data_IF_292258475957
#
_entry.id   IF_292258475957
#
_cell.length_a   1.000
_cell.length_b   1.000
_cell.length_c   1.000
_cell.angle_alpha   90.00
_cell.angle_beta   90.00
_cell.angle_gamma   90.00
#
_symmetry.space_group_name_H-M   'P 1'
#
loop_
_entity.id
_entity.type
_entity.pdbx_description
1 polymer ?
#
# COMPACT_ATOMS: atom_id res chain seq x y z
N UNK A 1 11.88 -14.51 18.23
CA UNK A 1 11.95 -13.54 16.57
C UNK A 1 10.81 -12.94 16.47
N UNK A 2 9.96 -11.78 15.86
CA UNK A 2 9.57 -10.96 15.89
C UNK A 2 8.76 -11.87 14.33
N UNK A 3 7.63 -12.28 14.62
CA UNK A 3 6.70 -13.12 13.63
C UNK A 3 6.36 -11.68 12.46
N UNK A 4 6.41 -11.73 11.30
CA UNK A 4 6.12 -10.39 10.07
C UNK A 4 5.17 -11.11 9.68
N UNK A 5 3.96 -10.36 9.47
CA UNK A 5 2.63 -10.88 8.49
C UNK A 5 3.08 -10.13 7.45
N UNK A 6 3.71 -10.64 6.11
CA UNK A 6 3.36 -9.54 5.04
C UNK A 6 2.19 -9.64 4.23
N UNK A 7 1.66 -8.61 3.49
CA UNK A 7 0.39 -8.22 2.82
C UNK A 7 0.17 -7.41 1.52
N UNK A 8 1.03 -8.52 0.18
CA UNK A 8 1.25 -7.89 -0.93
C UNK A 8 0.19 -7.67 -1.41
N UNK A 9 0.33 -6.29 -2.17
CA UNK A 9 -0.85 -5.32 -2.73
C UNK A 9 -1.14 -6.04 -4.22
N UNK A 10 -1.78 -5.32 -5.09
CA UNK A 10 -1.85 -5.62 -6.47
C UNK A 10 -1.49 -4.88 -7.20
N UNK A 11 -1.37 -4.84 -8.52
CA UNK A 11 -1.13 -4.25 -9.78
C UNK A 11 0.38 -4.40 -10.87
N UNK A 12 1.00 -5.64 -10.53
CA UNK A 12 1.87 -6.34 -10.95
C UNK A 12 1.83 -7.50 -12.17
N UNK A 13 2.88 -8.10 -12.24
CA UNK A 13 2.59 -8.93 -13.39
C UNK A 13 2.15 -10.34 -12.39
N UNK A 14 1.94 -11.12 -12.39
CA UNK A 14 1.14 -12.64 -11.73
C UNK A 14 2.57 -13.21 -11.02
N UNK A 15 3.00 -13.01 -9.83
CA UNK A 15 4.11 -14.26 -9.59
C UNK A 15 3.89 -15.05 -8.19
N UNK A 16 4.78 -15.67 -8.31
CA UNK A 16 4.42 -17.04 -7.22
C UNK A 16 4.85 -16.14 -5.65
N UNK A 17 3.90 -17.02 -4.70
CA UNK A 17 4.12 -16.31 -3.66
C UNK A 17 5.39 -16.61 -3.09
N UNK A 18 6.48 -17.59 -3.13
CA UNK A 18 7.77 -17.81 -3.12
C UNK A 18 8.60 -16.68 -3.73
N UNK A 19 8.30 -16.70 -4.83
CA UNK A 19 9.34 -15.15 -5.86
C UNK A 19 8.58 -14.05 -4.79
N UNK A 20 7.66 -13.03 -4.30
CA UNK A 20 7.20 -12.34 -3.38
C UNK A 20 7.98 -12.08 -2.39
N UNK A 21 8.12 -13.31 -1.54
CA UNK A 21 8.37 -13.67 -0.17
C UNK A 21 10.12 -13.37 -0.17
N UNK A 22 10.67 -14.04 -1.08
CA UNK A 22 12.17 -13.82 -1.13
C UNK A 22 12.47 -12.04 -1.43
N UNK A 23 11.86 -11.45 -2.51
CA UNK A 23 12.19 -10.05 -2.86
C UNK A 23 11.89 -9.28 -1.37
N UNK A 24 10.52 -9.51 -0.63
CA UNK A 24 10.20 -8.97 0.29
C UNK A 24 11.66 -9.10 1.20
N UNK A 25 11.54 -10.26 1.71
CA UNK A 25 12.75 -10.52 2.72
C UNK A 25 13.54 -9.76 2.29
N UNK A 26 14.31 -10.04 1.07
CA UNK A 26 15.78 -9.32 1.09
C UNK A 26 15.90 -7.74 0.54
N UNK A 27 14.82 -7.16 0.66
CA UNK A 27 14.44 -5.99 0.49
C UNK A 27 14.45 -5.24 1.99
N UNK A 28 13.73 -6.10 3.10
CA UNK A 28 13.67 -6.02 4.05
C UNK A 28 15.06 -5.73 4.76
N UNK A 29 16.27 -7.05 4.65
CA UNK A 29 17.45 -6.72 5.07
C UNK A 29 17.96 -5.71 4.67
N UNK A 30 17.89 -5.30 3.12
CA UNK A 30 18.83 -4.11 2.86
C UNK A 30 18.13 -2.83 3.02
N UNK A 31 17.29 -2.42 3.31
CA UNK A 31 16.62 -1.73 4.23
C UNK A 31 17.21 -1.52 5.59
N UNK A 32 16.98 -2.72 6.50
CA UNK A 32 17.82 -2.66 7.74
C UNK A 32 19.35 -2.34 7.99
N UNK A 33 20.12 -2.77 6.71
CA UNK A 33 20.99 -2.79 6.49
C UNK A 33 21.70 -1.13 6.24
N UNK A 34 21.13 -0.28 5.63
CA UNK A 34 21.13 0.83 4.99
C UNK A 34 20.77 1.84 5.81
N UNK A 35 20.17 1.55 7.09
CA UNK A 35 19.58 2.10 8.42
C UNK A 35 20.22 2.02 9.69
N UNK A 36 21.23 0.97 9.73
CA UNK A 36 22.31 0.69 10.71
C UNK A 36 22.17 -0.32 11.36
N UNK A 37 21.41 -1.20 11.05
CA UNK A 37 20.39 -2.21 12.04
C UNK A 37 20.64 -3.40 11.63
N UNK A 38 21.36 -4.43 12.54
CA UNK A 38 21.34 -6.20 11.69
C UNK A 38 20.40 -6.55 11.06
N UNK A 39 21.24 -6.92 9.55
CA UNK A 39 20.31 -8.04 8.53
C UNK A 39 19.37 -8.49 9.21
N UNK A 40 18.77 -8.75 10.02
CA UNK A 40 18.13 -10.20 10.47
C UNK A 40 16.50 -10.48 9.33
N UNK A 41 16.60 -11.96 8.82
CA UNK A 41 15.60 -12.50 8.14
C UNK A 41 14.65 -12.96 8.74
N UNK A 42 13.53 -11.86 9.03
CA UNK A 42 12.61 -12.12 9.55
C UNK A 42 11.35 -13.44 9.74
N UNK A 43 10.92 -13.97 10.47
CA UNK A 43 9.72 -15.02 10.20
C UNK A 43 9.03 -14.60 9.97
N UNK A 44 8.39 -14.77 8.42
CA UNK A 44 7.80 -14.00 7.31
C UNK A 44 7.02 -14.86 7.18
N UNK A 45 5.30 -14.67 7.12
CA UNK A 45 4.10 -15.47 6.72
C UNK A 45 3.94 -14.21 5.07
N UNK A 46 3.12 -14.97 4.20
CA UNK A 46 2.82 -14.09 3.15
C UNK A 46 1.46 -14.27 2.54
N UNK A 47 0.79 -12.81 2.89
CA UNK A 47 -0.55 -12.67 2.11
C UNK A 47 -0.21 -12.47 0.94
N UNK A 48 -0.62 -12.96 -0.50
CA UNK A 48 -0.46 -12.28 -1.65
C UNK A 48 -1.82 -12.36 -2.02
N UNK A 49 -2.24 -10.59 -2.54
CA UNK A 49 -3.34 -10.43 -3.50
C UNK A 49 -3.33 -10.16 -4.60
N UNK A 50 -1.90 -10.21 -5.77
CA UNK A 50 -2.07 -10.23 -6.92
C UNK A 50 -2.57 -11.72 -7.46
N UNK A 51 -3.14 -12.66 -6.79
CA UNK A 51 -4.07 -13.75 -6.72
C UNK A 51 -5.16 -13.14 -7.87
N UNK A 52 -5.76 -13.77 -9.23
CA UNK A 52 -6.69 -13.08 -9.70
C UNK A 52 -8.13 -13.66 -9.04
N UNK A 53 -8.32 -14.43 -8.06
CA UNK A 53 -9.44 -14.67 -6.84
C UNK A 53 -9.70 -13.94 -6.00
N UNK A 54 -8.47 -12.82 -5.21
CA UNK A 54 -8.48 -12.07 -4.45
C UNK A 54 -8.46 -10.66 -4.73
N UNK A 55 -8.70 -10.43 -6.06
CA UNK A 55 -8.56 -8.49 -6.37
C UNK A 55 -10.18 -8.35 -6.40
N UNK A 56 -10.40 -7.05 -6.15
CA UNK A 56 -11.68 -6.75 -6.09
C UNK A 56 -12.25 -6.97 -7.71
N UNK A 57 -13.90 -7.73 -7.10
CA UNK A 57 -14.82 -7.75 -8.16
C UNK A 57 -14.96 -6.28 -8.58
N UNK A 58 -14.78 -5.67 -9.79
CA UNK A 58 -15.05 -4.28 -10.35
C UNK A 58 -16.72 -4.43 -10.16
N UNK A 59 -17.18 -3.72 -9.44
CA UNK A 59 -18.75 -3.33 -9.81
C UNK A 59 -18.77 -2.56 -11.13
N UNK A 60 -20.16 -2.15 -11.20
CA UNK A 60 -20.97 -1.30 -12.09
C UNK A 60 -19.43 -0.67 -12.73
N UNK A 61 -19.37 0.29 -13.56
CA UNK A 61 -18.68 1.14 -13.48
C UNK A 61 -19.59 2.26 -13.08
N UNK A 62 -18.55 3.59 -12.60
CA UNK A 62 -19.45 4.86 -12.16
C UNK A 62 -18.48 5.59 -13.10
N UNK A 63 -18.47 6.29 -14.20
CA UNK A 63 -17.96 7.41 -14.96
C UNK A 63 -17.61 8.59 -14.18
N UNK A 64 -19.00 9.03 -13.68
CA UNK A 64 -17.97 10.11 -12.83
C UNK A 64 -17.67 10.33 -11.21
N UNK A 65 -17.19 9.03 -11.21
CA UNK A 65 -16.70 8.91 -9.90
C UNK A 65 -15.31 8.48 -9.76
N UNK A 66 -15.22 7.89 -11.29
CA UNK A 66 -13.95 7.69 -11.81
C UNK A 66 -12.98 8.35 -12.78
N UNK A 67 -13.95 9.78 -13.53
CA UNK A 67 -13.48 10.60 -13.65
C UNK A 67 -12.74 11.58 -12.86
N UNK A 68 -13.72 11.72 -11.62
CA UNK A 68 -12.99 12.59 -10.35
C UNK A 68 -12.10 11.77 -9.72
N UNK A 69 -11.98 10.80 -9.61
CA UNK A 69 -10.69 10.50 -9.01
C UNK A 69 -9.35 10.68 -9.97
N UNK A 70 -9.40 10.44 -11.31
CA UNK A 70 -8.73 10.83 -12.35
C UNK A 70 -8.31 12.20 -12.39
N UNK A 71 -9.19 13.08 -11.95
CA UNK A 71 -9.04 15.01 -12.02
C UNK A 71 -7.91 14.70 -10.56
N UNK A 72 -8.33 14.12 -9.44
CA UNK A 72 -7.46 14.33 -8.69
C UNK A 72 -5.95 13.77 -8.19
N UNK A 73 -5.76 12.27 -9.42
CA UNK A 73 -4.99 12.13 -9.96
C UNK A 73 -3.99 13.44 -10.11
N UNK A 74 -4.92 14.01 -11.23
CA UNK A 74 -3.99 14.99 -12.05
C UNK A 74 -3.66 15.53 -11.46
N UNK A 75 -4.36 16.29 -10.40
CA UNK A 75 -3.73 17.66 -9.24
C UNK A 75 -2.38 17.19 -8.83
N UNK A 76 -2.08 16.15 -8.54
CA UNK A 76 -1.14 15.37 -7.30
C UNK A 76 0.13 14.89 -8.22
N UNK A 77 -0.41 14.80 -9.60
CA UNK A 77 0.89 14.05 -10.76
C UNK A 77 2.23 15.18 -10.57
N UNK A 78 3.07 14.43 -10.65
CA UNK A 78 4.39 15.33 -11.31
C UNK A 78 4.68 14.68 -12.79
N UNK A 79 5.07 15.41 -13.80
CA UNK A 79 5.46 15.11 -14.95
C UNK A 79 6.93 15.88 -15.00
N UNK A 80 7.40 15.20 -15.93
CA UNK A 80 9.17 15.69 -15.90
C UNK A 80 9.08 16.50 -17.38
N UNK A 81 7.81 16.75 -17.90
CA UNK A 81 8.09 17.93 -18.61
C UNK A 81 6.28 18.17 -18.74
N UNK A 82 6.26 19.50 -18.95
CA UNK A 82 4.70 20.55 -18.81
C UNK A 82 3.98 19.35 -19.46
N UNK A 83 2.75 19.38 -18.44
CA UNK A 83 1.42 18.04 -18.85
C UNK A 83 0.54 18.89 -19.22
N UNK A 84 0.89 20.14 -19.89
CA UNK A 84 -0.22 21.32 -20.42
C UNK A 84 -1.47 21.26 -19.41
N UNK A 85 -2.63 21.76 -20.84
CA UNK A 85 -4.18 21.84 -19.85
C UNK A 85 -4.48 20.44 -19.88
N UNK A 86 -5.24 20.24 -18.91
CA UNK A 86 -6.20 19.47 -17.99
C UNK A 86 -6.91 18.95 -18.99
N UNK A 87 -6.81 17.99 -19.24
CA UNK A 87 -7.75 16.93 -20.67
C UNK A 87 -9.44 16.84 -19.64
N UNK A 88 -10.52 17.38 -20.70
CA UNK A 88 -12.12 17.04 -20.33
C UNK A 88 -12.56 15.94 -20.05
N UNK A 89 -11.96 14.81 -20.73
CA UNK A 89 -12.45 13.77 -20.71
C UNK A 89 -11.90 12.38 -20.45
N UNK A 90 -12.39 11.00 -19.66
CA UNK A 90 -11.78 10.12 -19.07
C UNK A 90 -10.69 9.21 -19.57
N UNK A 91 -10.73 9.30 -21.15
CA UNK A 91 -10.16 8.62 -21.81
C UNK A 91 -8.29 8.97 -22.05
N UNK A 92 -8.52 10.32 -22.66
CA UNK A 92 -7.55 11.69 -22.46
C UNK A 92 -6.96 12.21 -21.19
N UNK A 93 -7.54 12.10 -20.22
CA UNK A 93 -7.17 12.42 -18.96
C UNK A 93 -6.17 11.35 -18.42
N UNK A 94 -6.53 9.88 -18.87
CA UNK A 94 -5.70 8.69 -18.24
C UNK A 94 -4.61 8.52 -19.10
N UNK A 95 -5.20 9.03 -20.18
CA UNK A 95 -4.10 8.67 -21.47
C UNK A 95 -2.67 9.21 -21.46
N UNK A 96 -3.19 11.07 -20.44
CA UNK A 96 -2.23 11.94 -20.19
C UNK A 96 -1.38 11.46 -18.84
N UNK A 97 -2.24 11.20 -17.94
CA UNK A 97 -1.93 10.40 -16.62
C UNK A 97 -0.32 9.62 -16.75
N UNK A 98 -0.82 8.89 -17.80
CA UNK A 98 0.34 7.45 -17.92
C UNK A 98 1.81 8.68 -18.36
N UNK A 99 2.00 9.25 -18.80
CA UNK A 99 2.93 9.97 -18.73
C UNK A 99 3.36 10.73 -17.17
N UNK A 100 2.85 10.73 -16.83
CA UNK A 100 3.39 11.26 -15.37
C UNK A 100 4.22 10.37 -14.58
N UNK A 101 5.25 10.63 -13.60
CA UNK A 101 6.09 9.59 -12.55
C UNK A 101 5.33 8.70 -12.16
N UNK A 102 4.43 8.91 -11.32
CA UNK A 102 4.05 7.99 -10.82
C UNK A 102 3.41 7.23 -11.71
N UNK A 103 2.67 6.95 -12.61
CA UNK A 103 1.90 6.30 -13.43
C UNK A 103 2.43 5.79 -14.82
N UNK A 104 3.90 6.12 -15.15
CA UNK A 104 4.65 5.74 -16.35
C UNK A 104 5.02 4.34 -16.45
N UNK A 105 4.79 4.10 -18.12
CA UNK A 105 4.53 2.74 -18.45
C UNK A 105 3.30 1.48 -17.88
N UNK A 106 2.35 2.71 -17.37
CA UNK A 106 0.79 1.53 -17.65
C UNK A 106 0.75 2.34 -19.03
N UNK A 107 -0.29 1.70 -19.64
CA UNK A 107 -1.26 1.85 -20.13
C UNK A 107 -2.69 2.62 -19.67
N UNK A 108 -3.64 3.07 -20.63
CA UNK A 108 -4.68 4.39 -20.09
C UNK A 108 -5.35 3.23 -19.66
N UNK A 109 -5.85 1.97 -20.22
CA UNK A 109 -6.50 0.62 -19.40
C UNK A 109 -5.95 0.40 -17.99
N UNK A 110 -4.99 0.27 -17.89
CA UNK A 110 -4.27 -0.77 -17.06
C UNK A 110 -4.34 0.71 -15.56
N UNK A 111 -4.23 1.68 -16.18
CA UNK A 111 -4.32 2.71 -15.01
C UNK A 111 -5.83 2.74 -14.79
N UNK A 112 -6.83 2.75 -15.72
CA UNK A 112 -8.00 3.00 -15.26
C UNK A 112 -8.70 2.05 -14.51
N UNK A 113 -8.13 0.56 -15.36
CA UNK A 113 -8.13 -0.53 -14.32
C UNK A 113 -7.79 -0.44 -12.50
N UNK A 114 -6.38 0.31 -11.96
CA UNK A 114 -6.41 -0.11 -11.18
C UNK A 114 -6.90 1.25 -10.54
N UNK A 115 -7.33 2.51 -10.69
CA UNK A 115 -8.17 3.43 -10.09
C UNK A 115 -9.17 2.83 -9.62
N UNK A 116 -9.86 1.80 -10.65
CA UNK A 116 -11.29 1.23 -10.59
C UNK A 116 -11.12 0.58 -9.39
N UNK A 117 -10.02 -0.73 -9.04
CA UNK A 117 -9.98 -1.02 -8.40
C UNK A 117 -9.97 -0.62 -7.13
N UNK A 118 -8.96 0.66 -6.66
CA UNK A 118 -8.64 1.40 -5.83
C UNK A 118 -9.86 1.79 -5.25
N UNK A 119 -10.80 2.33 -6.20
CA UNK A 119 -12.02 2.97 -5.83
C UNK A 119 -13.17 1.34 -5.36
N UNK A 120 -12.87 0.57 -6.14
CA UNK A 120 -14.32 -0.20 -5.29
C UNK A 120 -13.61 -1.04 -3.99
N UNK A 121 -12.35 -1.12 -4.09
CA UNK A 121 -11.72 -1.12 -1.90
C UNK A 121 -12.25 -0.65 -1.33
N UNK A 122 -11.98 0.90 -2.12
CA UNK A 122 -12.81 1.96 -0.75
C UNK A 122 -13.88 2.45 -0.39
N UNK A 123 -14.70 2.08 -1.63
CA UNK A 123 -16.24 2.45 -1.46
C UNK A 123 -17.37 1.21 -0.91
N UNK A 124 -16.55 -0.10 -1.41
CA UNK A 124 -17.33 -0.85 -0.86
C UNK A 124 -17.49 -1.39 0.47
N UNK A 125 -18.39 -2.79 1.21
CA UNK A 125 -18.27 -2.69 2.59
C UNK A 125 -16.91 -3.39 3.00
N UNK A 126 -15.71 -2.46 3.15
CA UNK A 126 -14.76 -2.55 3.13
C UNK A 126 -13.94 -3.74 3.64
N UNK A 127 -14.59 -3.95 5.05
CA UNK A 127 -14.41 -5.13 6.11
C UNK A 127 -14.70 -6.64 5.81
N UNK A 128 -15.85 -6.95 4.72
CA UNK A 128 -16.31 -8.10 3.88
C UNK A 128 -15.44 -8.91 2.59
N UNK A 129 -14.27 -8.20 2.43
CA UNK A 129 -13.67 -8.22 1.38
C UNK A 129 -12.77 -9.72 1.44
N UNK A 130 -12.30 -10.41 0.39
CA UNK A 130 -11.79 -11.67 1.01
C UNK A 130 -10.72 -11.38 0.85
N UNK A 131 -10.07 -10.40 -0.04
CA UNK A 131 -8.95 -10.24 0.64
C UNK A 131 -8.08 -9.82 2.21
N UNK A 132 -9.27 -9.21 2.93
CA UNK A 132 -9.46 -8.92 4.34
C UNK A 132 -9.17 -10.06 4.94
N UNK A 133 -10.31 -11.09 4.46
CA UNK A 133 -10.66 -12.37 5.43
C UNK A 133 -8.91 -13.60 5.15
N UNK A 134 -8.47 -13.12 4.20
CA UNK A 134 -7.26 -13.79 3.92
C UNK A 134 -6.25 -13.25 5.12
N UNK A 135 -5.98 -12.32 4.82
CA UNK A 135 -5.27 -11.12 6.28
C UNK A 135 -5.34 -11.63 7.59
N UNK A 136 -6.57 -11.80 8.02
CA UNK A 136 -7.71 -12.00 9.22
C UNK A 136 -7.27 -13.71 9.37
N UNK A 137 -7.36 -14.21 8.74
CA UNK A 137 -6.75 -16.00 8.75
C UNK A 137 -5.26 -15.90 8.77
N UNK A 138 -4.74 -15.69 8.34
CA UNK A 138 -3.09 -15.18 8.24
C UNK A 138 -2.44 -14.69 9.91
N UNK A 139 -3.30 -13.96 10.34
CA UNK A 139 -3.26 -13.63 11.83
C UNK A 139 -3.01 -14.52 13.09
N UNK A 140 -1.75 -14.43 13.63
CA UNK A 140 -1.38 -15.02 15.10
C UNK A 140 -1.40 -14.44 16.21
N UNK A 141 -1.53 -15.05 17.16
CA UNK A 141 -1.30 -14.63 18.60
C UNK A 141 -0.04 -13.97 18.63
N UNK A 142 0.43 -14.81 18.11
CA UNK A 142 2.37 -14.54 17.98
C UNK A 142 2.34 -13.37 16.75
N UNK A 143 1.62 -12.71 15.80
CA UNK A 143 2.15 -11.79 14.93
C UNK A 143 2.32 -10.54 15.51
N UNK A 144 3.66 -10.11 15.27
CA UNK A 144 4.35 -8.66 16.23
C UNK A 144 3.77 -7.16 15.16
N UNK A 145 4.41 -7.67 13.93
CA UNK A 145 4.41 -6.49 12.58
C UNK A 145 3.50 -7.24 11.62
N UNK A 146 2.61 -6.03 11.02
CA UNK A 146 1.91 -6.57 9.63
C UNK A 146 2.59 -5.10 9.06
N UNK A 147 3.12 -5.40 7.87
CA UNK A 147 3.42 -4.64 7.12
C UNK A 147 2.78 -4.90 5.35
N UNK A 148 2.12 -3.76 4.74
CA UNK A 148 0.96 -3.86 3.58
C UNK A 148 1.72 -2.80 2.91
N UNK A 149 1.55 -3.52 1.65
CA UNK A 149 1.63 -2.67 0.13
C UNK A 149 0.77 -2.13 -0.19
N UNK A 150 0.23 -1.12 -0.75
CA UNK A 150 -0.59 -0.79 -1.88
C UNK A 150 -1.83 -1.11 -1.55
N UNK A 151 -2.53 -2.19 -2.29
CA UNK A 151 -4.24 -2.32 -1.55
C UNK A 151 -3.77 -3.64 -0.38
N UNK A 152 -2.84 -4.44 -0.41
CA UNK A 152 -2.53 -5.28 0.56
C UNK A 152 -2.04 -4.14 2.29
N UNK A 153 -2.03 -3.17 2.16
CA UNK A 153 -1.83 -1.94 3.22
C UNK A 153 -3.35 -1.75 3.80
N UNK A 154 -3.91 -1.51 2.73
CA UNK A 154 -5.61 -1.08 3.15
C UNK A 154 -6.30 -2.10 3.58
N UNK A 155 -6.01 -3.89 2.80
CA UNK A 155 -6.60 -5.15 3.51
C UNK A 155 -5.89 -5.44 5.08
N UNK A 156 -4.85 -5.11 5.16
CA UNK A 156 -4.21 -5.02 6.69
C UNK A 156 -4.86 -4.37 8.04
N UNK A 157 -4.63 -2.89 7.33
CA UNK A 157 -5.58 -1.94 8.02
C UNK A 157 -7.07 -2.24 8.84
N UNK A 158 -8.16 -2.94 7.18
CA UNK A 158 -9.09 -2.86 7.70
C UNK A 158 -9.32 -4.56 8.45
N UNK A 159 -8.23 -5.65 8.29
CA UNK A 159 -8.26 -6.71 9.02
C UNK A 159 -8.21 -6.55 10.13
N UNK A 160 -7.12 -5.14 10.64
CA UNK A 160 -6.68 -4.72 12.23
C UNK A 160 -7.73 -3.80 12.71
N UNK A 161 -8.78 -4.00 11.92
CA UNK A 161 -10.06 -2.83 12.76
C UNK A 161 -11.14 -3.57 13.08
N UNK A 162 -10.73 -3.20 14.71
CA UNK A 162 -11.10 -3.57 15.78
C UNK A 162 -10.52 -4.59 16.79
N UNK A 163 -9.43 -5.08 16.34
CA UNK A 163 -8.49 -6.09 17.32
C UNK A 163 -8.16 -5.45 18.05
N UNK A 164 -8.28 -4.08 18.46
CA UNK A 164 -7.89 -3.47 19.90
C UNK A 164 -6.25 -3.88 19.75
N UNK A 165 -5.36 -3.86 20.81
CA UNK A 165 -3.96 -4.23 21.12
C UNK A 165 -3.66 -5.10 20.81
N UNK A 166 -4.03 -6.43 20.42
CA UNK A 166 -3.80 -7.83 20.17
C UNK A 166 -2.86 -7.64 18.98
N UNK A 167 -2.64 -7.00 17.85
CA UNK A 167 -1.44 -6.86 16.83
C UNK A 167 -0.75 -5.58 17.59
N UNK A 168 0.85 -5.57 17.65
CA UNK A 168 1.41 -4.43 18.39
C UNK A 168 1.39 -2.90 17.24
N UNK A 169 1.68 -3.49 16.04
CA UNK A 169 2.26 -2.32 14.86
C UNK A 169 1.92 -2.92 13.57
N UNK A 170 1.82 -1.37 12.67
CA UNK A 170 1.22 -1.90 11.52
C UNK A 170 2.43 -0.77 10.56
N UNK A 171 2.41 -1.47 9.36
CA UNK A 171 3.68 -0.64 8.58
C UNK A 171 2.66 -0.87 7.63
N UNK A 172 2.03 1.00 6.57
CA UNK A 172 1.44 0.58 5.47
C UNK A 172 2.74 1.19 4.00
N UNK A 173 2.87 0.68 2.90
CA UNK A 173 3.94 1.07 2.34
C UNK A 173 2.67 1.63 0.80
N UNK A 174 2.86 2.85 0.56
CA UNK A 174 2.12 3.61 -0.47
C UNK A 174 0.59 3.08 -0.62
N UNK A 175 0.19 2.89 0.15
CA UNK A 175 -1.25 2.65 0.20
C UNK A 175 -2.22 3.05 0.17
N UNK A 176 -3.15 3.34 -1.02
CA UNK A 176 -3.93 4.27 -1.08
C UNK A 176 -5.04 4.10 -0.28
N UNK A 177 -5.26 5.03 0.34
CA UNK A 177 -6.47 5.10 1.73
C UNK A 177 -7.37 5.63 0.75
N UNK A 178 -8.60 4.78 1.33
CA UNK A 178 -9.89 5.12 0.63
C UNK A 178 -9.72 7.06 0.82
N UNK A 179 -10.34 7.70 0.06
CA UNK A 179 -11.33 8.80 0.44
C UNK A 179 -12.62 9.03 1.46
N UNK A 180 -12.46 9.41 2.47
CA UNK A 180 -13.71 9.20 2.95
C UNK A 180 -14.36 7.91 3.23
N UNK A 181 -14.29 7.33 3.69
CA UNK A 181 -14.74 5.60 4.76
C UNK A 181 -14.71 5.97 6.13
N UNK A 182 -15.48 5.46 6.61
CA UNK A 182 -15.81 4.68 8.28
C UNK A 182 -14.31 4.21 8.21
N UNK A 183 -13.10 5.10 8.62
CA UNK A 183 -12.13 4.10 8.98
C UNK A 183 -12.36 3.70 10.59
N UNK A 184 -12.06 2.65 10.68
CA UNK A 184 -11.41 1.78 11.99
C UNK A 184 -11.61 2.92 13.03
N UNK A 185 -12.15 3.37 13.81
CA UNK A 185 -11.59 4.20 15.21
C UNK A 185 -10.97 3.58 16.44
N UNK A 186 -10.51 2.54 16.00
CA UNK A 186 -9.19 1.47 17.16
C UNK A 186 -8.49 0.43 16.22
N UNK A 187 -7.64 0.38 16.21
CA UNK A 187 -6.62 -0.21 15.33
C UNK A 187 -5.09 -0.60 15.94
N UNK A 188 -3.81 -0.75 15.54
CA UNK A 188 -2.88 -1.51 15.90
C UNK A 188 -2.73 -0.24 16.45
N UNK A 189 -1.46 -0.35 17.95
CA UNK A 189 -0.75 0.07 18.88
C UNK A 189 -0.25 1.72 18.00
N UNK A 190 0.46 0.80 17.06
CA UNK A 190 1.20 1.41 16.33
C UNK A 190 0.80 1.20 14.86
N UNK A 191 0.98 2.56 14.24
CA UNK A 191 -0.11 2.41 12.82
C UNK A 191 1.48 3.29 12.02
N UNK A 192 2.49 3.58 11.42
CA UNK A 192 3.57 3.74 10.42
C UNK A 192 2.79 3.73 8.79
N UNK A 193 3.03 5.18 8.74
CA UNK A 193 2.26 5.21 7.11
C UNK A 193 3.79 5.67 6.53
N UNK A 194 4.42 4.82 5.10
CA UNK A 194 5.46 5.26 4.29
C UNK A 194 4.85 5.36 3.29
N UNK A 195 5.24 6.47 2.49
CA UNK A 195 4.65 7.32 1.41
C UNK A 195 5.89 7.70 0.63
N UNK A 196 5.97 7.40 -0.64
CA UNK A 196 6.79 8.13 -1.60
C UNK A 196 6.17 9.92 -1.80
N UNK A 197 7.10 10.18 -2.15
CA UNK A 197 6.61 12.39 -2.04
C UNK A 197 5.85 12.48 -3.46
N UNK A 198 6.15 11.92 -4.24
CA UNK A 198 5.50 11.48 -6.13
C UNK A 198 3.92 10.59 -5.74
N UNK A 199 4.12 10.01 -4.48
CA UNK A 199 2.67 9.23 -4.80
C UNK A 199 1.71 9.65 -5.12
N UNK A 200 0.74 9.83 -6.77
CA UNK A 200 0.13 10.05 -6.65
C UNK A 200 -1.18 9.65 -6.05
N UNK A 201 -1.07 8.26 -5.61
CA UNK A 201 -2.62 7.51 -5.52
C UNK A 201 -2.84 7.85 -3.89
N UNK A 202 -1.57 7.76 -3.08
CA UNK A 202 -1.61 8.60 -2.05
C UNK A 202 -2.44 9.90 -1.61
N UNK A 203 -1.22 10.89 -2.71
CA UNK A 203 -1.82 12.25 -2.66
C UNK A 203 -2.62 12.88 -3.00
N UNK A 204 -3.80 11.97 -4.36
CA UNK A 204 -4.72 11.84 -4.56
C UNK A 204 -6.28 11.62 -3.51
N UNK A 205 -6.16 11.28 -2.56
CA UNK A 205 -7.08 10.38 -1.37
C UNK A 205 -7.17 11.78 -0.22
N UNK A 206 -6.77 12.66 -0.60
CA UNK A 206 -6.41 13.98 0.12
C UNK A 206 -6.84 13.95 2.02
N UNK A 207 -6.73 12.57 2.72
CA UNK A 207 -7.56 12.57 3.92
C UNK A 207 -7.12 10.82 4.00
N UNK A 208 -6.26 10.65 5.41
CA UNK A 208 -5.93 8.95 5.38
C UNK A 208 -6.47 8.50 6.55
N UNK A 209 -6.99 7.29 7.36
CA UNK A 209 -6.96 7.19 8.68
C UNK A 209 -6.61 7.88 9.63
N UNK A 210 -7.42 7.68 10.64
CA UNK A 210 -7.28 8.54 12.18
C UNK A 210 -6.21 7.95 13.28
N UNK A 211 -6.35 6.40 12.53
CA UNK A 211 -5.49 6.09 13.32
C UNK A 211 -3.77 5.82 13.23
N UNK A 212 -3.67 6.36 11.87
CA UNK A 212 -2.10 6.75 12.06
C UNK A 212 -1.33 7.86 12.98
N UNK A 213 -0.40 6.79 13.98
CA UNK A 213 0.38 7.59 14.74
C UNK A 213 1.69 7.90 14.19
N UNK A 214 2.11 7.74 13.33
CA UNK A 214 3.45 8.08 12.39
C UNK A 214 3.65 8.15 10.15
N UNK A 215 4.17 9.33 10.48
CA UNK A 215 4.00 9.33 8.90
C UNK A 215 5.76 9.42 8.34
N UNK A 216 6.20 8.54 7.26
CA UNK A 216 7.62 8.65 7.00
C UNK A 216 7.20 9.05 5.23
N UNK A 217 7.96 9.76 5.04
CA UNK A 217 8.12 10.10 3.36
C UNK A 217 9.42 9.90 3.30
N UNK A 218 9.76 9.29 1.85
CA UNK A 218 10.59 8.71 1.02
C UNK A 218 11.04 9.23 -0.25
N UNK A 219 11.61 9.91 -1.01
CA UNK A 219 11.64 9.40 -2.39
C UNK A 219 12.58 8.44 -2.80
N UNK A 220 12.05 7.30 -3.41
CA UNK A 220 12.78 6.21 -3.92
C UNK A 220 12.47 6.10 -5.67
N UNK A 221 11.51 7.55 -5.87
CA UNK A 221 11.02 7.15 -7.01
C UNK A 221 10.23 6.10 -8.14
N UNK A 222 8.71 7.34 -7.73
CA UNK A 222 7.43 6.18 -8.38
C UNK A 222 7.47 5.44 -9.06
N UNK A 223 8.43 5.43 -10.61
CA UNK A 223 8.00 4.56 -11.63
C UNK A 223 8.35 3.23 -11.13
N UNK A 224 9.00 2.63 -10.21
CA UNK A 224 9.35 1.56 -9.88
C UNK A 224 7.85 0.68 -9.04
N UNK A 225 6.84 1.48 -8.68
CA UNK A 225 5.91 0.92 -7.93
C UNK A 225 5.54 -0.25 -7.02
N UNK A 226 6.59 -0.42 -7.19
CA UNK A 226 6.67 -2.21 -5.93
C UNK A 226 7.49 -1.71 -4.67
N UNK A 227 6.86 -2.91 -3.84
CA UNK A 227 7.48 -2.57 -2.47
C UNK A 227 8.88 -2.32 -2.06
N UNK A 228 9.69 -2.90 -3.06
CA UNK A 228 10.94 -2.95 -3.24
C UNK A 228 11.30 -2.28 -3.09
N UNK A 229 10.82 -0.85 -3.39
CA UNK A 229 11.80 0.33 -3.39
C UNK A 229 11.40 1.18 -1.89
N UNK A 230 10.03 0.95 -1.66
CA UNK A 230 10.13 1.51 -0.16
C UNK A 230 10.66 0.63 0.63
N UNK A 231 10.75 -0.90 0.81
CA UNK A 231 11.35 -2.09 1.82
C UNK A 231 12.94 -1.39 1.46
N UNK A 232 13.60 -1.23 0.34
CA UNK A 232 15.17 -1.00 0.80
C UNK A 232 15.49 0.03 0.71
N UNK A 233 14.58 0.80 1.19
CA UNK A 233 14.97 2.27 2.01
C UNK A 233 15.77 2.68 3.22
N UNK A 234 16.49 3.75 3.64
CA UNK A 234 16.89 3.84 5.12
C UNK A 234 15.61 3.90 5.85
N UNK A 235 14.61 4.39 5.25
CA UNK A 235 13.45 5.82 6.12
C UNK A 235 12.68 4.45 6.56
N UNK A 236 12.66 3.52 5.89
CA UNK A 236 12.20 2.00 6.02
C UNK A 236 12.71 1.42 7.28
N UNK A 237 13.70 1.11 6.74
CA UNK A 237 14.30 0.39 7.52
C UNK A 237 14.55 0.80 8.94
N UNK A 238 14.41 2.07 9.10
CA UNK A 238 14.63 2.73 10.66
C UNK A 238 13.19 2.78 11.12
N UNK A 239 12.24 2.56 10.27
CA UNK A 239 10.98 2.27 11.11
C UNK A 239 11.05 0.83 11.36
N UNK A 240 11.22 -0.11 10.84
CA UNK A 240 11.04 -1.44 11.24
C UNK A 240 12.39 -1.47 12.27
N UNK A 241 13.39 -1.18 12.27
CA UNK A 241 14.55 -1.62 13.50
C UNK A 241 13.86 -1.19 15.10
N UNK A 242 13.33 0.22 14.89
CA UNK A 242 12.71 1.22 15.90
C UNK A 242 11.97 -0.11 16.54
N UNK A 243 10.56 -0.85 15.57
CA UNK A 243 9.92 -1.73 16.25
C UNK A 243 10.47 -2.93 16.52
N UNK A 244 11.27 -3.73 16.08
CA UNK A 244 12.03 -4.63 16.44
C UNK A 244 12.47 -4.46 17.23
N UNK A 245 13.00 -3.62 18.07
CA UNK A 245 13.93 -3.62 19.33
C UNK A 245 12.94 -3.00 20.31
N UNK A 246 11.76 -2.56 20.23
CA UNK A 246 10.42 -2.70 21.45
C UNK A 246 9.95 -3.92 21.26
N UNK A 247 9.77 -4.40 20.32
CA UNK A 247 9.24 -5.77 20.57
C UNK A 247 10.33 -7.34 21.29
N UNK A 248 11.34 -6.94 21.39
CA UNK A 248 12.54 -7.09 21.93
C UNK A 248 12.51 -7.09 23.47
N UNK A 249 12.20 -6.18 23.74
CA UNK A 249 12.57 -5.29 24.80
C UNK A 249 10.62 -5.81 25.84
N UNK A 250 9.94 -6.70 25.40
CA UNK A 250 8.77 -7.21 26.15
C UNK A 250 9.08 -8.77 26.27
#
# INVERSE_FOLDING_TARGET
>A
MPRLLIVHGTGGPQRSDDSVRREWISSIQDGLVLAGHPAVAPDATLVNLDAPDRVPVLGDSDPAADLALLRRCWQAATFDTEPGTQPADEDALAARLAWSRYFCGLTAEELTGTLRQVRAFATGPAAAHPAVDDVRAALTPDTEIVIGHCLGGVAAALALAGTGAAVPALITLGSPHPPAGEWPTSGPVTWVDVTDVQDTLVLAARSGPAGITGKVSLDCDPRLRGARNYLASPEFGKVLGSLLETCHAR
#
